data_IF_303139027359
#
_entry.id   IF_303139027359
#
_cell.length_a   1.000
_cell.length_b   1.000
_cell.length_c   1.000
_cell.angle_alpha   90.00
_cell.angle_beta   90.00
_cell.angle_gamma   90.00
#
_symmetry.space_group_name_H-M   'P 1'
#
loop_
_entity.id
_entity.type
_entity.pdbx_description
1 polymer ?
#
# COMPACT_ATOMS: atom_id res chain seq x y z
N UNK A 1 -16.25 35.52 29.09
CA UNK A 1 -15.57 34.38 28.94
C UNK A 1 -15.73 33.57 27.66
N UNK A 2 -16.08 34.12 26.93
CA UNK A 2 -16.40 33.41 25.40
C UNK A 2 -15.47 33.88 24.27
N UNK A 3 -15.06 34.94 24.32
CA UNK A 3 -14.13 35.40 23.54
C UNK A 3 -12.84 34.53 23.41
N UNK A 4 -12.27 34.05 24.17
CA UNK A 4 -11.24 32.98 24.44
C UNK A 4 -11.02 31.39 23.83
N UNK A 5 -12.61 31.06 23.60
CA UNK A 5 -12.91 29.79 23.24
C UNK A 5 -12.71 29.72 21.46
N UNK A 6 -13.25 30.62 20.99
CA UNK A 6 -13.23 31.08 19.39
C UNK A 6 -11.26 30.69 18.71
N UNK A 7 -10.43 31.77 19.68
CA UNK A 7 -9.17 31.70 18.98
C UNK A 7 -8.62 30.41 18.93
N UNK A 8 -8.89 29.47 20.18
CA UNK A 8 -7.99 28.28 20.00
C UNK A 8 -8.62 27.21 19.13
N UNK A 9 -10.05 27.08 18.70
CA UNK A 9 -10.27 26.50 17.78
C UNK A 9 -10.05 27.01 15.90
N UNK A 10 -9.68 28.38 15.94
CA UNK A 10 -9.01 28.62 14.76
C UNK A 10 -7.72 28.72 15.22
N UNK A 11 -6.70 29.29 15.84
CA UNK A 11 -5.31 28.34 15.50
C UNK A 11 -4.97 26.56 15.37
N UNK A 12 -5.96 26.30 15.72
CA UNK A 12 -5.79 24.62 15.63
C UNK A 12 -5.96 23.93 14.53
N UNK A 13 -6.73 24.91 14.10
CA UNK A 13 -6.97 24.99 12.64
C UNK A 13 -5.98 25.02 11.26
N UNK A 14 -5.53 26.22 11.66
CA UNK A 14 -4.52 26.41 11.12
C UNK A 14 -3.03 25.94 10.86
N UNK A 15 -3.26 25.29 12.25
CA UNK A 15 -2.30 24.22 12.45
C UNK A 15 -1.77 23.36 11.68
N UNK A 16 -3.64 22.77 11.36
CA UNK A 16 -3.67 21.17 11.02
C UNK A 16 -3.46 21.63 9.00
N UNK A 17 -3.72 22.33 8.48
CA UNK A 17 -3.79 23.07 6.97
C UNK A 17 -2.29 22.94 6.93
N UNK A 18 -1.63 23.90 8.15
CA UNK A 18 -0.24 23.87 7.56
C UNK A 18 0.75 22.42 7.71
N UNK A 19 0.06 21.43 8.67
CA UNK A 19 0.59 20.03 8.79
C UNK A 19 0.30 19.32 7.29
N UNK A 20 -0.73 19.47 7.15
CA UNK A 20 -1.52 19.11 5.60
C UNK A 20 -0.85 19.98 4.24
N UNK A 21 -0.76 20.80 4.34
CA UNK A 21 -0.17 21.75 3.12
C UNK A 21 2.08 21.15 3.01
N UNK A 22 1.97 20.92 4.39
CA UNK A 22 3.20 20.37 5.22
C UNK A 22 3.68 19.02 4.01
N UNK A 23 2.89 18.53 4.33
CA UNK A 23 3.05 16.58 3.85
C UNK A 23 3.06 16.74 2.38
N UNK A 24 1.41 18.05 1.72
CA UNK A 24 1.73 17.77 -0.08
C UNK A 24 2.80 18.30 0.03
N UNK A 25 3.66 19.39 0.02
CA UNK A 25 4.51 20.16 -0.21
C UNK A 25 6.11 19.05 -0.15
N UNK A 26 5.80 17.92 0.72
CA UNK A 26 7.15 17.00 1.06
C UNK A 26 6.85 16.10 0.08
N UNK A 27 5.64 15.45 -0.26
CA UNK A 27 5.44 14.42 -1.54
C UNK A 27 5.91 14.89 -2.71
N UNK A 28 5.28 16.51 -2.80
CA UNK A 28 5.14 16.94 -4.37
C UNK A 28 6.39 17.91 -4.30
N UNK A 29 7.52 18.08 -3.56
CA UNK A 29 8.80 19.16 -3.26
C UNK A 29 9.56 18.59 -4.06
N UNK A 30 10.62 19.64 -4.07
CA UNK A 30 11.59 19.49 -4.81
C UNK A 30 12.75 18.18 -3.53
N UNK A 31 13.67 18.14 -4.31
CA UNK A 31 14.39 16.95 -3.77
C UNK A 31 15.11 17.48 -2.23
N UNK A 32 15.70 18.50 -2.55
CA UNK A 32 16.18 19.13 -1.28
C UNK A 32 15.97 19.63 0.08
N UNK A 33 13.83 19.39 0.13
CA UNK A 33 13.20 18.71 1.00
C UNK A 33 12.85 17.45 1.63
N UNK A 34 13.07 16.59 0.35
CA UNK A 34 12.67 15.04 0.93
C UNK A 34 13.83 14.87 1.35
N UNK A 35 15.08 15.02 1.17
CA UNK A 35 16.98 14.64 1.79
C UNK A 35 16.70 15.34 3.12
N UNK A 36 15.91 16.49 3.47
CA UNK A 36 16.03 16.74 4.47
C UNK A 36 15.51 16.29 5.92
N UNK A 37 14.16 15.72 5.98
CA UNK A 37 13.07 15.27 6.57
C UNK A 37 12.82 13.62 5.71
N UNK A 38 13.28 13.16 7.01
CA UNK A 38 12.99 11.65 7.17
C UNK A 38 11.45 10.98 6.41
N UNK A 39 11.59 10.32 5.58
CA UNK A 39 10.19 9.53 5.66
C UNK A 39 8.87 8.95 6.96
N UNK A 40 10.23 8.57 7.17
CA UNK A 40 9.36 8.02 9.18
C UNK A 40 8.52 9.37 9.70
N UNK A 41 8.87 10.49 9.71
CA UNK A 41 8.52 11.54 10.38
C UNK A 41 7.50 12.18 9.85
N UNK A 42 7.16 12.05 8.36
CA UNK A 42 6.00 12.36 7.55
C UNK A 42 5.00 11.62 7.87
N UNK A 43 5.35 10.06 7.42
CA UNK A 43 4.20 8.81 7.87
C UNK A 43 3.71 9.16 9.77
N UNK A 44 4.83 9.42 10.51
CA UNK A 44 3.99 9.46 11.80
C UNK A 44 3.09 10.71 12.19
N UNK A 45 3.59 11.81 10.88
CA UNK A 45 2.50 13.20 11.18
C UNK A 45 1.83 13.13 10.33
N UNK A 46 0.75 12.35 9.29
CA UNK A 46 0.00 12.20 8.65
C UNK A 46 -0.72 10.92 9.52
N UNK A 47 -0.61 9.94 10.05
CA UNK A 47 -1.29 9.00 11.54
C UNK A 47 -1.46 9.79 12.20
N UNK A 48 -0.62 10.88 12.79
CA UNK A 48 -0.80 11.83 14.01
C UNK A 48 -2.13 13.00 13.54
N UNK A 49 -2.39 13.11 12.66
CA UNK A 49 -3.25 13.72 11.84
C UNK A 49 -4.94 12.62 11.90
N UNK A 50 -4.62 11.71 11.23
CA UNK A 50 -6.00 10.53 11.55
C UNK A 50 -6.18 10.28 13.05
N UNK A 51 -5.29 9.32 13.78
CA UNK A 51 -5.32 9.71 14.76
C UNK A 51 -6.35 10.95 15.75
N UNK A 52 -5.86 12.02 15.22
CA UNK A 52 -6.23 13.18 16.19
C UNK A 52 -7.80 13.31 15.36
N UNK A 53 -8.26 13.16 13.77
CA UNK A 53 -9.83 12.88 13.78
C UNK A 53 -10.49 11.93 14.08
N UNK A 54 -10.07 10.65 14.00
CA UNK A 54 -10.55 9.90 14.74
C UNK A 54 -10.81 10.19 16.40
N UNK A 55 -9.61 10.37 17.08
CA UNK A 55 -10.12 11.30 18.42
C UNK A 55 -11.24 11.96 18.36
N UNK A 56 -11.15 13.21 17.36
CA UNK A 56 -12.14 14.25 17.35
C UNK A 56 -14.07 13.48 17.38
N UNK A 57 -13.60 12.50 15.98
CA UNK A 57 -15.52 11.64 16.25
C UNK A 57 -15.68 11.11 17.03
N UNK A 58 -14.72 10.59 17.70
CA UNK A 58 -15.16 9.74 19.19
C UNK A 58 -15.65 10.77 20.60
N UNK A 59 -14.89 11.97 19.98
CA UNK A 59 -15.71 13.19 21.44
C UNK A 59 -16.84 14.01 21.13
N UNK A 60 -17.05 13.94 19.85
CA UNK A 60 -18.67 14.32 19.25
C UNK A 60 -19.57 13.48 19.96
N UNK A 61 -20.34 13.91 20.67
CA UNK A 61 -21.92 13.39 21.30
C UNK A 61 -22.54 12.70 20.43
N UNK A 62 -23.72 11.48 20.85
CA UNK A 62 -24.56 11.09 19.56
C UNK A 62 -25.01 12.33 18.80
N UNK A 63 -24.97 12.14 17.50
CA UNK A 63 -25.42 13.24 16.78
C UNK A 63 -27.01 13.23 17.46
N UNK A 64 -27.53 14.36 17.34
CA UNK A 64 -28.88 14.49 17.82
C UNK A 64 -29.85 13.71 16.83
N UNK A 65 -30.55 13.26 16.71
CA UNK A 65 -31.75 12.31 16.23
C UNK A 65 -31.98 13.29 15.02
N UNK A 66 -32.00 12.86 13.90
CA UNK A 66 -32.35 13.77 12.90
C UNK A 66 -33.91 13.87 13.05
N UNK A 67 -33.92 15.66 12.81
CA UNK A 67 -35.34 15.89 13.26
C UNK A 67 -36.43 15.21 12.23
N UNK A 68 -37.39 14.82 13.01
CA UNK A 68 -38.55 14.62 11.87
C UNK A 68 -39.21 14.86 11.41
N UNK A 69 -39.23 16.28 11.70
CA UNK A 69 -39.98 17.37 10.98
C UNK A 69 -39.73 17.24 9.35
N UNK A 70 -41.01 17.85 9.18
CA UNK A 70 -40.80 18.24 7.62
C UNK A 70 -39.74 19.16 7.42
N UNK A 71 -38.86 19.45 6.70
CA UNK A 71 -38.02 20.02 6.01
C UNK A 71 -38.28 21.71 5.50
N UNK A 72 -37.58 21.91 5.92
CA UNK A 72 -37.76 23.76 5.41
C UNK A 72 -38.52 24.01 4.32
N UNK A 73 -38.25 23.69 3.28
CA UNK A 73 -38.36 23.92 2.21
C UNK A 73 -40.32 22.66 1.88
N UNK A 74 -40.32 21.95 2.43
CA UNK A 74 -41.89 21.67 2.44
C UNK A 74 -42.32 22.39 3.19
N UNK A 75 -42.12 23.06 4.34
CA UNK A 75 -42.78 23.68 5.24
C UNK A 75 -43.91 24.82 4.54
N UNK A 76 -42.55 25.32 3.35
CA UNK A 76 -42.76 26.00 3.05
C UNK A 76 -44.15 26.44 1.18
N UNK A 77 -43.58 25.04 0.98
CA UNK A 77 -44.79 24.52 0.02
C UNK A 77 -46.12 23.74 0.38
N UNK A 78 -46.45 23.04 1.27
CA UNK A 78 -47.33 22.54 1.87
C UNK A 78 -47.89 23.52 2.79
N UNK A 79 -47.53 24.70 2.82
CA UNK A 79 -48.53 25.48 3.96
C UNK A 79 -48.85 25.14 5.65
N UNK A 80 -48.04 24.61 6.16
CA UNK A 80 -47.52 24.12 7.32
C UNK A 80 -47.61 26.20 8.00
N UNK A 81 -48.06 26.72 7.18
CA UNK A 81 -47.88 28.23 8.30
C UNK A 81 -48.99 28.08 8.83
N UNK A 82 -49.40 28.34 10.06
CA UNK A 82 -50.44 28.45 11.02
C UNK A 82 -50.30 27.90 12.22
N UNK A 83 -50.62 28.67 13.38
CA UNK A 83 -50.31 28.14 14.68
C UNK A 83 -50.43 26.39 15.35
N UNK A 84 -49.29 25.97 15.53
CA UNK A 84 -49.57 24.75 16.48
C UNK A 84 -49.07 24.89 17.68
N UNK A 85 -49.36 26.05 18.08
CA UNK A 85 -49.07 27.15 19.61
C UNK A 85 -50.01 26.82 20.85
N UNK A 86 -51.59 26.57 19.85
CA UNK A 86 -52.62 26.31 20.93
C UNK A 86 -52.88 25.19 21.57
N UNK A 87 -51.66 25.12 22.34
CA UNK A 87 -52.25 24.32 23.83
C UNK A 87 -53.06 24.24 24.35
N UNK A 88 -54.28 23.91 24.39
CA UNK A 88 -55.11 23.77 25.12
C UNK A 88 -55.36 23.12 26.56
N UNK A 89 -54.76 23.90 28.09
CA UNK A 89 -55.19 23.93 28.75
C UNK A 89 -56.34 22.33 29.50
N UNK A 90 -56.52 21.52 29.60
CA UNK A 90 -57.62 20.88 29.78
C UNK A 90 -57.30 20.12 31.49
N UNK A 91 -58.57 20.79 32.43
CA UNK A 91 -58.52 19.68 33.63
C UNK A 91 -59.32 18.94 33.53
N UNK A 92 -58.63 17.34 33.75
CA UNK A 92 -59.08 16.15 34.00
C UNK A 92 -58.89 15.94 35.19
N UNK A 93 -60.18 15.88 36.24
CA UNK A 93 -59.95 15.20 37.36
C UNK A 93 -59.29 16.65 38.16
N UNK A 94 -58.10 16.18 39.19
CA UNK A 94 -57.27 17.32 40.15
C UNK A 94 -55.92 17.56 39.34
N UNK A 95 -55.80 16.94 37.92
CA UNK A 95 -54.34 17.23 36.84
C UNK A 95 -54.91 18.41 35.94
N UNK A 96 -53.95 19.31 36.02
CA UNK A 96 -53.78 20.02 34.71
C UNK A 96 -53.01 19.51 33.34
N UNK A 97 -53.87 19.31 32.56
CA UNK A 97 -52.43 18.92 31.61
C UNK A 97 -52.61 19.33 29.86
N UNK A 98 -51.62 19.42 29.36
CA UNK A 98 -51.46 20.59 28.09
C UNK A 98 -51.73 19.38 27.15
N UNK A 99 -52.48 19.45 26.08
CA UNK A 99 -53.16 18.95 24.77
C UNK A 99 -52.78 20.07 23.38
N UNK A 100 -52.04 19.61 22.40
CA UNK A 100 -52.21 19.67 21.11
C UNK A 100 -53.65 19.78 20.74
N UNK A 101 -54.17 21.43 20.20
CA UNK A 101 -55.79 21.18 19.66
C UNK A 101 -55.36 21.33 18.78
N UNK A 102 -56.04 20.46 17.57
CA UNK A 102 -56.52 20.52 16.30
C UNK A 102 -57.61 19.86 15.65
N UNK A 103 -58.72 20.76 16.38
CA UNK A 103 -60.40 21.12 15.88
C UNK A 103 -60.71 20.50 16.42
N UNK A 104 -60.73 19.58 17.43
CA UNK A 104 -61.69 18.17 17.81
C UNK A 104 -62.86 18.48 18.85
N UNK A 105 -63.72 17.58 18.71
CA UNK A 105 -65.01 18.17 19.30
C UNK A 105 -64.83 17.30 21.39
N UNK A 106 -65.40 17.89 22.02
CA UNK A 106 -65.46 17.71 23.43
C UNK A 106 -65.36 15.85 23.54
N UNK A 107 -66.28 15.61 22.85
CA UNK A 107 -66.64 13.61 22.89
C UNK A 107 -65.10 12.88 22.07
N UNK A 108 -64.78 13.78 21.07
CA UNK A 108 -63.05 13.24 20.81
C UNK A 108 -61.99 13.65 21.86
N UNK A 109 -62.15 14.44 22.73
CA UNK A 109 -61.05 14.51 23.73
C UNK A 109 -61.44 13.85 24.91
N UNK A 110 -61.95 13.64 25.24
CA UNK A 110 -62.03 12.39 26.68
C UNK A 110 -61.74 11.21 25.85
N UNK A 111 -62.22 10.53 24.61
CA UNK A 111 -61.93 9.56 24.18
C UNK A 111 -60.14 9.41 23.68
N UNK A 112 -59.07 10.41 23.39
CA UNK A 112 -57.68 10.43 23.03
C UNK A 112 -57.10 10.30 24.62
N UNK A 113 -58.23 10.97 25.56
CA UNK A 113 -57.52 10.91 27.14
C UNK A 113 -57.43 9.39 27.42
N UNK A 114 -58.56 8.94 27.12
CA UNK A 114 -58.87 7.26 27.76
C UNK A 114 -57.72 6.34 27.11
N UNK A 115 -57.35 6.31 25.74
CA UNK A 115 -56.52 5.54 24.91
C UNK A 115 -55.13 5.98 25.54
N UNK A 116 -54.78 7.40 25.64
CA UNK A 116 -53.82 7.50 26.39
C UNK A 116 -53.16 6.86 28.05
N UNK A 117 -54.51 6.75 28.37
CA UNK A 117 -54.55 6.28 29.58
C UNK A 117 -53.93 4.48 30.26
N UNK A 118 -55.01 3.65 28.71
CA UNK A 118 -54.47 2.74 28.50
C UNK A 118 -53.18 2.64 27.74
N UNK A 119 -52.71 3.24 27.36
CA UNK A 119 -51.29 2.91 26.63
C UNK A 119 -50.14 3.16 27.69
N UNK A 120 -50.61 4.30 28.54
CA UNK A 120 -49.52 4.29 30.11
C UNK A 120 -49.90 3.30 30.73
N UNK A 121 -50.66 2.12 31.11
CA UNK A 121 -50.82 1.53 31.64
C UNK A 121 -50.39 -0.27 31.45
N UNK A 122 -49.96 0.28 29.95
CA UNK A 122 -49.34 -1.03 29.28
C UNK A 122 -47.87 -0.73 29.02
N UNK A 123 -47.75 -0.31 29.47
CA UNK A 123 -45.60 0.84 29.20
C UNK A 123 -45.26 0.73 30.57
N UNK A 124 -45.76 0.41 31.69
CA UNK A 124 -45.34 0.34 33.00
C UNK A 124 -44.97 -1.23 33.28
N UNK A 125 -45.01 -2.24 32.74
CA UNK A 125 -44.99 -3.24 32.54
C UNK A 125 -43.84 -3.99 32.15
N UNK A 126 -42.97 -3.23 31.34
CA UNK A 126 -42.13 -3.38 30.43
C UNK A 126 -41.00 -2.44 31.22
N UNK A 127 -40.71 -2.74 32.45
CA UNK A 127 -39.47 -1.48 33.04
C UNK A 127 -37.57 -1.94 32.34
N UNK A 128 -37.65 -1.41 31.26
CA UNK A 128 -36.96 -1.36 30.25
C UNK A 128 -35.38 -1.16 31.31
N UNK A 129 -35.02 -1.46 32.26
CA UNK A 129 -33.62 -0.94 33.09
C UNK A 129 -32.62 -1.04 31.91
N UNK A 130 -32.60 0.37 31.42
CA UNK A 130 -31.35 0.35 31.00
C UNK A 130 -30.09 0.77 31.77
N UNK A 131 -29.59 -0.66 31.41
CA UNK A 131 -27.90 -0.45 32.27
C UNK A 131 -27.68 0.67 32.30
N UNK A 132 -27.23 1.65 33.31
CA UNK A 132 -26.24 3.12 33.38
C UNK A 132 -25.15 2.20 32.86
N UNK A 133 -24.43 2.33 31.54
CA UNK A 133 -23.41 1.72 31.27
C UNK A 133 -22.69 3.04 31.48
N UNK A 134 -21.64 2.74 32.47
CA UNK A 134 -20.66 3.06 32.83
C UNK A 134 -19.81 3.80 32.22
N UNK A 135 -19.08 5.09 31.86
CA UNK A 135 -18.22 5.57 30.83
C UNK A 135 -17.27 4.49 30.81
N UNK A 136 -16.50 3.78 31.53
CA UNK A 136 -15.77 3.07 31.86
C UNK A 136 -15.62 2.00 30.75
N UNK A 137 -16.73 1.01 31.08
CA UNK A 137 -17.26 0.18 29.47
C UNK A 137 -16.38 0.51 27.98
N UNK A 138 -16.82 1.61 27.79
CA UNK A 138 -16.74 2.54 26.41
C UNK A 138 -15.07 2.09 26.10
N UNK A 139 -14.41 2.49 27.24
CA UNK A 139 -12.81 2.93 27.17
C UNK A 139 -12.46 1.55 27.30
N UNK A 140 -12.67 1.09 27.88
CA UNK A 140 -12.20 -0.61 27.67
C UNK A 140 -12.09 -1.56 26.44
N UNK A 141 -13.64 -1.11 26.03
CA UNK A 141 -14.21 -1.98 24.49
C UNK A 141 -12.92 -1.24 23.33
N UNK A 142 -12.54 0.19 23.54
CA UNK A 142 -11.95 0.66 22.83
C UNK A 142 -10.38 0.48 21.95
N UNK A 143 -10.00 0.15 24.01
CA UNK A 143 -8.73 0.13 24.66
C UNK A 143 -8.51 -1.24 23.55
N UNK A 144 -9.21 -2.40 24.24
CA UNK A 144 -9.13 -3.65 23.49
C UNK A 144 -9.40 -4.15 21.77
N UNK A 145 -10.08 -3.21 21.75
CA UNK A 145 -10.03 -3.13 19.97
C UNK A 145 -8.34 -2.62 19.42
N UNK A 146 -8.44 -1.54 19.77
CA UNK A 146 -6.73 -0.89 19.62
C UNK A 146 -5.90 -2.26 20.04
N UNK A 147 -5.90 -2.77 21.04
CA UNK A 147 -4.56 -3.62 21.31
C UNK A 147 -4.82 -4.88 20.43
N UNK A 148 -5.89 -5.46 20.10
CA UNK A 148 -6.54 -6.62 19.28
C UNK A 148 -5.57 -5.86 17.44
N UNK A 149 -6.08 -4.82 17.09
CA UNK A 149 -5.52 -3.99 16.13
C UNK A 149 -3.67 -4.38 16.11
N UNK A 150 -3.37 -3.94 17.21
CA UNK A 150 -1.51 -3.92 17.10
C UNK A 150 -0.99 -4.98 17.02
N UNK A 151 -2.10 -6.02 18.25
CA UNK A 151 -1.89 -7.82 18.06
C UNK A 151 -1.75 -8.00 16.63
N UNK A 152 -2.62 -7.70 15.68
CA UNK A 152 -2.95 -8.12 14.67
C UNK A 152 -1.61 -7.65 13.22
N UNK A 153 -1.46 -6.56 13.97
CA UNK A 153 -0.32 -5.91 12.98
C UNK A 153 1.03 -6.90 13.14
N UNK A 154 1.47 -7.22 14.78
CA UNK A 154 2.49 -7.66 15.13
C UNK A 154 2.72 -8.75 14.69
N UNK A 155 1.53 -9.80 14.60
CA UNK A 155 1.72 -10.76 14.20
C UNK A 155 1.79 -10.75 12.55
N UNK A 156 1.03 -10.36 11.75
CA UNK A 156 1.74 -9.93 10.74
C UNK A 156 2.79 -9.52 10.08
N UNK A 157 4.17 -8.94 10.91
CA UNK A 157 5.30 -8.12 10.94
C UNK A 157 5.85 -9.40 10.90
N UNK A 158 5.91 -10.23 12.23
CA UNK A 158 6.01 -11.39 12.91
C UNK A 158 6.03 -12.47 11.88
N UNK A 159 5.11 -12.49 11.02
CA UNK A 159 4.62 -13.97 10.13
C UNK A 159 5.60 -13.25 8.65
N UNK A 160 5.85 -11.92 8.38
CA UNK A 160 6.45 -11.26 7.06
C UNK A 160 7.65 -11.89 7.78
N UNK A 161 8.37 -11.06 8.72
CA UNK A 161 9.85 -11.17 8.89
C UNK A 161 10.41 -12.98 9.33
N UNK A 162 9.17 -13.36 9.96
CA UNK A 162 9.52 -15.36 9.82
C UNK A 162 9.46 -15.82 8.31
N UNK A 163 8.73 -15.46 7.57
CA UNK A 163 8.96 -16.12 6.34
C UNK A 163 10.10 -15.04 5.66
N UNK A 164 10.11 -14.32 5.42
CA UNK A 164 11.18 -13.76 4.77
C UNK A 164 12.78 -14.32 5.21
N UNK A 165 13.16 -14.00 6.82
CA UNK A 165 14.04 -14.56 7.25
C UNK A 165 14.28 -16.64 7.12
N UNK A 166 13.36 -16.82 6.92
CA UNK A 166 13.76 -18.72 6.35
C UNK A 166 13.68 -18.95 5.19
N UNK A 167 13.05 -17.71 4.27
CA UNK A 167 12.89 -17.70 2.80
C UNK A 167 14.21 -17.43 2.24
N UNK A 168 14.56 -17.26 0.99
CA UNK A 168 15.46 -16.48 0.28
C UNK A 168 16.46 -16.48 0.52
N UNK A 169 17.47 -15.41 -0.06
CA UNK A 169 19.34 -15.60 -0.34
C UNK A 169 19.79 -15.46 1.24
N UNK A 170 19.33 -14.82 1.61
CA UNK A 170 19.39 -14.66 3.47
C UNK A 170 19.82 -15.78 4.40
N UNK A 171 18.57 -16.69 4.03
CA UNK A 171 18.12 -18.28 4.85
C UNK A 171 19.11 -19.27 4.61
N UNK A 172 20.01 -18.65 2.91
CA UNK A 172 21.11 -19.81 3.17
C UNK A 172 22.09 -19.66 3.63
N UNK A 173 22.91 -20.96 4.26
CA UNK A 173 24.18 -20.99 5.03
C UNK A 173 25.29 -20.32 4.07
N UNK A 174 26.31 -19.49 4.71
CA UNK A 174 27.45 -19.18 4.29
C UNK A 174 28.13 -19.46 3.32
N UNK A 175 28.80 -21.00 3.30
CA UNK A 175 29.40 -21.58 2.55
C UNK A 175 28.84 -21.85 1.15
N UNK A 176 27.11 -21.97 1.12
CA UNK A 176 26.39 -22.21 -0.01
C UNK A 176 26.10 -20.46 -0.80
N UNK A 177 25.87 -19.79 -0.60
CA UNK A 177 26.25 -18.47 -0.61
C UNK A 177 27.47 -17.85 -1.77
N UNK A 178 28.68 -18.10 -0.53
CA UNK A 178 30.06 -18.16 -1.55
C UNK A 178 30.04 -19.32 -2.55
N UNK A 179 29.45 -20.64 -2.66
CA UNK A 179 29.46 -21.23 -3.37
C UNK A 179 28.99 -21.24 -4.70
N UNK A 180 27.40 -20.28 -4.62
CA UNK A 180 26.40 -19.89 -5.39
C UNK A 180 27.04 -18.56 -6.63
N UNK A 181 27.74 -18.00 -5.58
CA UNK A 181 27.93 -16.86 -5.63
C UNK A 181 29.71 -16.84 -6.95
N UNK A 182 30.19 -18.02 -6.36
CA UNK A 182 31.44 -17.98 -7.22
C UNK A 182 30.89 -18.92 -8.45
N UNK A 183 29.74 -19.90 -8.62
CA UNK A 183 28.98 -19.98 -9.34
C UNK A 183 29.18 -19.11 -10.97
N UNK A 184 27.79 -18.12 -10.38
CA UNK A 184 27.82 -16.88 -10.84
C UNK A 184 28.94 -16.06 -11.32
N UNK A 185 29.67 -16.11 -10.75
CA UNK A 185 30.92 -15.21 -10.94
C UNK A 185 31.86 -16.26 -12.51
N UNK A 186 31.65 -17.39 -12.30
CA UNK A 186 32.29 -18.15 -13.47
C UNK A 186 31.50 -17.59 -15.07
N UNK A 187 30.56 -17.84 -14.40
CA UNK A 187 29.85 -17.34 -16.06
C UNK A 187 29.50 -16.33 -16.57
N UNK A 188 29.79 -14.93 -15.58
CA UNK A 188 29.50 -13.69 -15.57
C UNK A 188 31.07 -13.55 -16.59
N UNK A 189 32.37 -14.51 -15.74
CA UNK A 189 33.81 -14.46 -16.34
C UNK A 189 33.70 -15.03 -18.19
N UNK A 190 32.77 -15.50 -18.27
CA UNK A 190 33.12 -15.81 -19.65
C UNK A 190 32.59 -14.62 -20.31
N UNK A 191 31.42 -14.14 -20.00
CA UNK A 191 30.60 -13.30 -21.27
C UNK A 191 31.82 -12.03 -20.87
N UNK A 192 32.40 -11.48 -19.73
CA UNK A 192 33.05 -10.52 -19.68
C UNK A 192 34.88 -11.22 -19.87
N UNK A 193 34.92 -12.36 -20.56
CA UNK A 193 36.02 -12.78 -20.99
C UNK A 193 37.27 -12.26 -20.33
N UNK A 194 36.96 -11.69 -18.21
CA UNK A 194 38.23 -11.61 -17.99
C UNK A 194 37.70 -12.63 -16.19
N UNK A 195 38.67 -12.62 -15.51
CA UNK A 195 37.91 -12.74 -14.12
C UNK A 195 36.96 -11.67 -13.53
N UNK A 196 35.70 -11.98 -12.85
CA UNK A 196 35.13 -10.96 -12.35
C UNK A 196 34.32 -11.31 -11.53
N UNK A 197 33.81 -10.90 -10.48
CA UNK A 197 33.09 -11.48 -9.10
C UNK A 197 31.52 -10.56 -9.10
N UNK A 198 30.81 -11.32 -9.01
CA UNK A 198 29.37 -11.25 -8.68
C UNK A 198 28.80 -11.39 -7.18
N UNK A 199 28.29 -9.76 -7.11
CA UNK A 199 28.09 -10.25 -5.28
C UNK A 199 26.26 -10.01 -4.92
N UNK A 200 26.24 -11.05 -4.16
CA UNK A 200 24.71 -10.59 -3.89
C UNK A 200 24.10 -9.28 -2.91
N UNK A 201 23.70 -8.28 -3.46
CA UNK A 201 23.69 -6.76 -1.87
C UNK A 201 23.16 -7.35 -1.09
N UNK A 202 23.23 -7.96 0.17
CA UNK A 202 22.38 -8.13 1.14
C UNK A 202 22.21 -6.82 2.15
N UNK A 203 23.20 -5.99 2.48
CA UNK A 203 23.01 -4.29 2.74
C UNK A 203 22.12 -3.81 1.84
N UNK A 204 21.63 -3.99 0.74
CA UNK A 204 21.02 -2.86 -0.28
C UNK A 204 21.72 -1.92 -0.33
N UNK A 205 22.71 -1.48 -0.51
CA UNK A 205 23.49 -0.67 -0.45
C UNK A 205 24.31 0.16 -2.20
N UNK A 206 23.87 -0.87 -2.87
CA UNK A 206 24.19 -1.13 -4.41
C UNK A 206 23.22 -1.11 -5.39
N UNK A 207 21.77 -1.70 -4.99
CA UNK A 207 20.71 -2.16 -5.88
C UNK A 207 19.53 -1.75 -5.32
N UNK A 208 18.28 -2.47 -5.83
CA UNK A 208 17.49 -2.30 -5.33
C UNK A 208 17.05 -0.63 -4.93
N UNK A 209 16.53 -0.71 -3.65
CA UNK A 209 15.91 0.79 -2.92
C UNK A 209 16.39 2.06 -3.41
N UNK A 210 17.99 2.24 -3.22
CA UNK A 210 18.54 3.32 -3.73
C UNK A 210 18.61 3.63 -5.45
N UNK A 211 19.04 2.39 -6.09
CA UNK A 211 18.78 2.71 -7.53
C UNK A 211 17.90 2.15 -8.29
N UNK A 212 16.91 1.82 -7.84
CA UNK A 212 15.49 1.10 -8.68
C UNK A 212 15.99 -0.02 -9.32
N UNK A 213 17.07 -0.81 -9.37
CA UNK A 213 17.74 -1.56 -10.21
C UNK A 213 18.03 -2.99 -9.84
N UNK A 214 17.83 -3.88 -10.15
CA UNK A 214 18.01 -5.07 -10.00
C UNK A 214 19.42 -5.77 -9.96
N UNK A 215 20.26 -5.03 -10.53
CA UNK A 215 21.39 -4.96 -10.99
C UNK A 215 22.60 -4.05 -11.14
N UNK A 216 23.44 -3.71 -10.99
CA UNK A 216 24.42 -2.78 -11.20
C UNK A 216 26.18 -3.41 -11.48
N UNK A 217 27.05 -2.65 -12.51
CA UNK A 217 28.18 -3.40 -13.00
C UNK A 217 29.21 -2.28 -13.15
N UNK A 218 30.44 -1.97 -12.59
CA UNK A 218 31.10 -1.30 -12.77
C UNK A 218 31.58 -1.10 -14.53
N UNK A 219 31.41 -0.36 -15.31
CA UNK A 219 31.70 -0.31 -16.75
C UNK A 219 33.23 -0.82 -17.23
N UNK A 220 33.30 -1.67 -17.42
CA UNK A 220 34.86 -2.83 -17.73
C UNK A 220 35.49 -2.88 -16.26
N UNK A 221 34.56 -2.60 -15.43
CA UNK A 221 34.91 -3.51 -14.28
C UNK A 221 34.88 -4.57 -13.64
N UNK A 222 35.57 -5.10 -12.17
CA UNK A 222 36.01 -6.65 -12.00
C UNK A 222 34.70 -6.73 -11.16
N UNK A 223 33.74 -6.06 -10.90
CA UNK A 223 32.37 -6.64 -9.77
C UNK A 223 31.25 -5.75 -10.04
N UNK A 224 30.11 -6.95 -9.76
CA UNK A 224 28.69 -6.45 -10.59
C UNK A 224 27.76 -7.22 -9.18
N UNK A 225 27.22 -5.93 -8.62
CA UNK A 225 26.05 -6.64 -7.47
C UNK A 225 24.94 -6.71 -8.26
N UNK A 226 24.16 -7.75 -7.83
CA UNK A 226 22.35 -8.25 -7.63
C UNK A 226 22.00 -7.87 -6.31
N UNK A 227 20.65 -8.39 -6.70
CA UNK A 227 19.26 -7.89 -5.54
C UNK A 227 19.46 -9.24 -5.02
N UNK A 228 19.31 -9.64 -3.78
CA UNK A 228 19.42 -11.07 -3.28
C UNK A 228 18.65 -11.77 -3.66
N UNK A 229 17.17 -11.21 -4.33
CA UNK A 229 16.08 -11.82 -5.13
C UNK A 229 16.57 -12.59 -6.09
N UNK A 230 17.53 -11.78 -7.56
CA UNK A 230 17.89 -12.38 -8.14
C UNK A 230 18.79 -13.62 -7.85
N UNK A 231 19.68 -13.10 -6.89
CA UNK A 231 20.50 -14.53 -6.57
C UNK A 231 19.71 -15.65 -6.20
N UNK A 232 18.78 -15.22 -5.10
CA UNK A 232 18.25 -16.46 -4.96
C UNK A 232 17.63 -17.41 -6.39
N UNK A 233 16.91 -16.69 -6.80
CA UNK A 233 16.33 -17.09 -8.18
C UNK A 233 17.74 -17.92 -9.33
N UNK A 234 18.77 -17.25 -9.09
CA UNK A 234 19.86 -18.25 -9.66
C UNK A 234 20.60 -19.28 -9.25
N UNK A 235 20.24 -19.05 -7.45
CA UNK A 235 20.36 -20.63 -6.60
C UNK A 235 19.66 -21.42 -7.11
N UNK A 236 18.42 -21.27 -7.04
CA UNK A 236 17.01 -22.47 -6.74
C UNK A 236 17.28 -23.37 -8.55
N UNK A 237 17.81 -22.08 -9.19
CA UNK A 237 17.92 -22.60 -10.53
C UNK A 237 18.95 -23.45 -10.84
N UNK A 238 20.02 -23.07 -10.03
CA UNK A 238 21.49 -24.12 -10.68
C UNK A 238 22.05 -24.86 -9.87
N UNK A 239 21.24 -24.93 -8.41
CA UNK A 239 21.45 -26.18 -7.80
C UNK A 239 20.55 -26.57 -7.13
N UNK A 240 19.10 -26.03 -6.93
CA UNK A 240 17.80 -26.94 -6.90
C UNK A 240 16.88 -27.57 -8.12
N UNK A 241 17.43 -27.07 -8.80
CA UNK A 241 16.50 -27.34 -10.55
C UNK A 241 15.43 -26.56 -9.94
N UNK A 242 14.94 -25.87 -9.50
CA UNK A 242 13.59 -25.28 -9.15
C UNK A 242 13.39 -23.91 -10.41
N UNK A 243 12.48 -24.18 -10.83
CA UNK A 243 12.10 -22.85 -12.40
C UNK A 243 11.02 -22.11 -12.11
N UNK A 244 11.29 -20.87 -11.79
CA UNK A 244 9.65 -19.98 -11.68
C UNK A 244 10.17 -18.64 -13.31
N UNK A 245 9.58 -19.50 -14.44
CA UNK A 245 9.65 -18.70 -15.50
C UNK A 245 9.64 -17.59 -16.16
N UNK A 246 8.87 -16.40 -15.42
CA UNK A 246 9.36 -14.83 -15.49
C UNK A 246 10.62 -14.57 -14.50
N UNK A 247 10.65 -15.02 -13.42
CA UNK A 247 11.46 -14.77 -12.41
C UNK A 247 13.06 -15.39 -13.00
N UNK A 248 13.11 -16.51 -12.90
CA UNK A 248 14.12 -17.30 -13.34
C UNK A 248 14.84 -16.71 -14.88
N UNK A 249 13.95 -15.90 -16.10
CA UNK A 249 14.23 -15.09 -16.93
C UNK A 249 14.53 -13.98 -16.66
N UNK A 250 14.25 -12.86 -15.78
CA UNK A 250 14.19 -12.32 -15.56
C UNK A 250 15.97 -12.21 -14.73
N UNK A 251 16.10 -12.97 -13.82
CA UNK A 251 17.59 -13.30 -13.08
C UNK A 251 18.29 -13.62 -14.14
N UNK A 252 18.46 -14.45 -15.07
CA UNK A 252 19.29 -15.08 -16.16
C UNK A 252 19.80 -13.40 -16.75
N UNK A 253 18.52 -12.58 -17.27
CA UNK A 253 18.66 -11.56 -18.01
C UNK A 253 19.56 -10.40 -16.98
N UNK A 254 19.18 -10.08 -16.17
CA UNK A 254 20.37 -9.26 -15.12
C UNK A 254 21.59 -9.45 -15.23
N UNK A 255 21.82 -10.65 -14.68
CA UNK A 255 23.24 -11.83 -14.53
C UNK A 255 24.01 -11.09 -15.53
N UNK A 256 23.72 -11.91 -16.96
CA UNK A 256 24.48 -11.39 -17.93
C UNK A 256 24.42 -9.91 -18.65
N UNK A 257 23.29 -9.09 -18.36
CA UNK A 257 23.26 -7.77 -18.25
C UNK A 257 24.27 -7.40 -17.95
N UNK A 258 24.64 -7.46 -16.67
CA UNK A 258 25.53 -7.01 -15.74
C UNK A 258 27.28 -7.67 -16.53
N UNK A 259 27.01 -8.62 -16.60
CA UNK A 259 28.38 -9.20 -17.10
C UNK A 259 28.77 -8.62 -18.57
N UNK A 260 27.70 -7.97 -19.51
CA UNK A 260 28.49 -7.35 -20.64
C UNK A 260 28.82 -5.98 -20.20
N UNK A 261 28.56 -5.30 -19.18
CA UNK A 261 28.83 -4.07 -18.72
C UNK A 261 30.13 -4.63 -18.01
N UNK A 262 30.45 -5.63 -17.32
CA UNK A 262 32.11 -5.28 -16.52
C UNK A 262 32.82 -5.92 -18.17
N UNK A 263 32.32 -6.34 -19.62
CA UNK A 263 33.43 -6.40 -20.51
C UNK A 263 33.43 -4.71 -21.04
N UNK A 264 32.54 -4.06 -20.67
CA UNK A 264 33.14 -2.76 -21.13
C UNK A 264 32.06 -1.99 -22.32
N UNK A 265 30.90 -2.99 -22.79
CA UNK A 265 29.90 -2.34 -23.26
C UNK A 265 28.88 -1.39 -22.43
N UNK A 266 28.70 -0.31 -22.44
CA UNK A 266 27.56 1.14 -22.05
C UNK A 266 26.56 0.83 -22.59
N UNK A 267 26.53 0.89 -23.60
CA UNK A 267 25.31 1.17 -24.42
C UNK A 267 24.15 0.10 -23.80
N UNK A 268 23.27 0.66 -23.18
CA UNK A 268 22.26 0.00 -22.18
C UNK A 268 21.64 -0.74 -23.53
N UNK A 269 21.10 -0.54 -24.60
CA UNK A 269 20.27 -1.16 -25.17
C UNK A 269 21.03 -2.35 -25.98
N UNK A 270 22.09 -2.22 -26.78
CA UNK A 270 22.99 -3.14 -26.79
C UNK A 270 23.42 -4.09 -25.62
N UNK A 271 24.15 -3.75 -24.26
CA UNK A 271 24.42 -4.47 -23.42
C UNK A 271 22.99 -5.20 -23.50
N UNK A 272 22.00 -4.89 -23.10
CA UNK A 272 20.25 -5.81 -22.94
C UNK A 272 20.73 -6.84 -23.92
N UNK A 273 20.57 -6.50 -25.72
CA UNK A 273 21.00 -7.20 -26.76
C UNK A 273 21.72 -8.46 -26.62
N UNK A 274 22.54 -8.19 -26.14
CA UNK A 274 23.71 -9.46 -25.73
C UNK A 274 23.63 -10.28 -24.81
N UNK A 275 22.92 -9.26 -23.67
CA UNK A 275 22.13 -10.34 -22.65
C UNK A 275 21.51 -11.23 -22.79
N UNK A 276 20.42 -10.95 -23.54
CA UNK A 276 19.17 -12.07 -24.05
C UNK A 276 20.09 -13.37 -24.93
N UNK A 277 21.02 -12.51 -26.20
CA UNK A 277 21.75 -13.95 -26.49
C UNK A 277 22.51 -14.97 -25.54
N UNK A 278 23.46 -13.90 -24.68
CA UNK A 278 24.24 -14.76 -23.97
C UNK A 278 23.67 -15.53 -22.79
N UNK A 279 22.32 -14.93 -22.22
CA UNK A 279 21.35 -16.16 -21.42
C UNK A 279 20.68 -17.16 -21.85
N UNK A 280 20.78 -17.41 -23.33
CA UNK A 280 20.55 -18.86 -23.24
C UNK A 280 21.46 -19.67 -23.07
N UNK A 281 23.09 -19.56 -23.57
CA UNK A 281 23.79 -20.38 -22.91
C UNK A 281 24.16 -20.30 -21.40
N UNK A 282 23.79 -19.16 -20.83
CA UNK A 282 24.13 -19.33 -19.31
C UNK A 282 22.59 -20.07 -18.72
N UNK A 283 21.91 -19.74 -19.41
CA UNK A 283 20.72 -20.90 -18.55
C UNK A 283 21.12 -22.05 -18.47
N UNK A 284 21.27 -22.84 -20.02
CA UNK A 284 22.01 -23.86 -20.44
C UNK A 284 22.86 -24.34 -19.05
N UNK A 285 24.19 -23.90 -18.70
CA UNK A 285 25.19 -24.28 -18.28
C UNK A 285 24.55 -24.33 -16.26
N UNK A 286 23.43 -23.46 -16.30
CA UNK A 286 22.73 -23.24 -14.98
C UNK A 286 22.01 -24.47 -15.00
N UNK A 287 21.51 -25.19 -16.13
CA UNK A 287 20.72 -26.36 -15.86
C UNK A 287 19.30 -26.36 -17.05
N UNK A 288 19.06 -25.35 -16.87
CA UNK A 288 17.99 -25.27 -18.21
C UNK A 288 17.91 -25.74 -19.42
N UNK A 289 17.04 -26.53 -20.19
CA UNK A 289 16.89 -26.97 -21.46
C UNK A 289 17.39 -26.02 -22.33
N UNK A 290 18.03 -25.80 -23.32
CA UNK A 290 18.04 -25.14 -24.78
C UNK A 290 16.73 -24.27 -25.00
N UNK A 291 15.31 -25.49 -25.09
CA UNK A 291 14.38 -24.73 -25.61
C UNK A 291 13.79 -23.43 -24.26
N UNK A 292 13.85 -24.22 -23.07
CA UNK A 292 13.42 -23.22 -21.85
C UNK A 292 13.96 -22.01 -21.78
N UNK A 293 15.52 -22.30 -22.02
CA UNK A 293 16.51 -20.92 -22.00
C UNK A 293 16.32 -19.55 -23.11
N UNK A 294 15.88 -20.55 -24.31
CA UNK A 294 15.71 -19.29 -25.68
C UNK A 294 14.09 -18.88 -25.83
N UNK A 295 12.97 -19.86 -25.14
CA UNK A 295 12.11 -19.16 -24.68
C UNK A 295 11.75 -18.32 -23.53
N UNK A 296 12.42 -18.30 -22.63
CA UNK A 296 12.70 -17.24 -21.54
C UNK A 296 13.46 -16.17 -22.31
N UNK A 297 14.42 -16.11 -22.92
CA UNK A 297 15.23 -14.94 -23.43
C UNK A 297 14.29 -14.09 -24.49
N UNK A 298 13.36 -14.99 -25.08
CA UNK A 298 12.51 -14.35 -26.53
C UNK A 298 11.28 -13.79 -25.74
N UNK A 299 11.08 -14.29 -24.31
CA UNK A 299 9.94 -13.55 -23.76
C UNK A 299 10.37 -11.68 -22.88
N UNK A 300 11.72 -12.28 -22.41
CA UNK A 300 12.13 -11.11 -22.04
C UNK A 300 12.77 -10.04 -23.40
N UNK A 301 12.97 -10.16 -24.30
CA UNK A 301 13.32 -9.42 -25.75
C UNK A 301 11.58 -8.82 -26.33
N UNK A 302 10.79 -9.51 -26.07
CA UNK A 302 9.34 -9.34 -25.99
C UNK A 302 8.60 -8.25 -25.33
N UNK A 303 8.99 -8.13 -23.77
CA UNK A 303 8.61 -7.50 -22.70
C UNK A 303 9.45 -6.43 -23.29
N UNK A 304 10.81 -6.21 -23.15
CA UNK A 304 11.66 -4.80 -23.70
C UNK A 304 11.01 -4.05 -24.75
N UNK A 305 10.69 -4.83 -25.62
CA UNK A 305 10.15 -3.96 -26.80
C UNK A 305 8.63 -3.40 -26.72
N UNK A 306 8.37 -3.71 -25.72
CA UNK A 306 6.48 -3.16 -24.89
C UNK A 306 6.93 -1.86 -23.77
N UNK A 307 8.69 -1.45 -23.35
CA UNK A 307 8.54 -0.83 -22.28
C UNK A 307 8.42 0.91 -22.74
N UNK A 308 7.95 1.30 -21.77
CA UNK A 308 7.47 3.13 -22.16
C UNK A 308 8.39 4.15 -22.15
N UNK A 309 8.12 5.36 -21.77
CA UNK A 309 9.02 6.43 -22.01
C UNK A 309 10.07 6.63 -21.10
N UNK A 310 9.75 5.87 -20.08
CA UNK A 310 10.37 5.99 -18.53
C UNK A 310 11.63 4.74 -18.73
N UNK A 311 11.91 3.85 -19.79
CA UNK A 311 13.00 3.16 -19.43
C UNK A 311 14.07 2.67 -21.00
N UNK A 312 13.85 4.16 -21.82
CA UNK A 312 14.00 3.96 -23.37
C UNK A 312 15.37 3.99 -23.79
N UNK A 313 16.31 3.56 -22.59
CA UNK A 313 17.84 3.28 -23.09
C UNK A 313 18.14 2.60 -22.30
N UNK A 314 17.64 1.25 -22.40
CA UNK A 314 17.28 -0.14 -22.39
C UNK A 314 16.64 -0.84 -23.61
N UNK A 315 15.67 0.09 -24.07
CA UNK A 315 15.01 -0.52 -25.37
C UNK A 315 16.20 -1.18 -26.49
N UNK A 316 15.85 -2.47 -27.00
CA UNK A 316 16.88 -2.76 -27.65
C UNK A 316 16.91 -2.43 -29.09
N UNK A 317 17.80 -1.97 -30.15
CA UNK A 317 17.73 -1.51 -30.93
C UNK A 317 17.37 -2.47 -32.44
N UNK A 318 16.67 -1.62 -33.29
CA UNK A 318 16.16 -2.60 -34.61
C UNK A 318 17.38 -3.61 -34.99
N UNK A 319 18.56 -3.63 -34.54
CA UNK A 319 19.24 -4.51 -35.02
C UNK A 319 19.67 -5.56 -34.10
N UNK A 320 18.64 -5.41 -32.94
CA UNK A 320 19.01 -6.87 -32.68
C UNK A 320 17.55 -7.71 -32.52
N UNK A 321 18.40 -8.94 -33.61
CA UNK A 321 17.57 -9.95 -34.22
C UNK A 321 18.66 -10.54 -35.06
N UNK A 322 17.94 -12.10 -34.91
CA UNK A 322 18.48 -12.59 -35.99
C UNK A 322 19.01 -12.67 -37.65
N UNK A 323 20.50 -12.68 -37.63
CA UNK A 323 21.39 -12.37 -38.54
C UNK A 323 21.46 -10.92 -38.54
N UNK A 324 21.13 -9.57 -37.68
CA UNK A 324 21.22 -8.41 -37.68
C UNK A 324 22.57 -7.84 -37.18
N UNK A 325 22.92 -6.74 -37.20
CA UNK A 325 24.29 -6.28 -36.87
C UNK A 325 24.70 -6.43 -35.26
N UNK A 326 24.09 -7.03 -34.29
CA UNK A 326 24.25 -7.34 -33.15
C UNK A 326 23.52 -9.01 -32.52
N UNK A 327 23.54 -9.56 -33.48
CA UNK A 327 23.80 -11.30 -33.71
C UNK A 327 24.95 -11.21 -33.28
N UNK A 328 24.92 -12.08 -32.01
CA UNK A 328 26.47 -12.39 -31.84
C UNK A 328 26.55 -13.61 -32.37
N UNK A 329 25.66 -14.50 -33.22
CA UNK A 329 26.66 -15.79 -34.09
C UNK A 329 25.43 -15.70 -35.73
N UNK A 330 25.64 -14.12 -35.95
CA UNK A 330 24.91 -14.57 -36.92
C UNK A 330 24.86 -15.61 -38.31
N UNK A 331 25.87 -16.67 -37.97
CA UNK A 331 25.68 -18.02 -39.03
C UNK A 331 25.12 -19.00 -38.20
N UNK A 332 24.47 -19.16 -36.93
CA UNK A 332 23.46 -19.88 -36.76
C UNK A 332 22.52 -19.38 -36.12
N UNK A 333 21.17 -20.14 -36.53
CA UNK A 333 19.57 -20.04 -35.52
C UNK A 333 19.82 -19.62 -34.15
N UNK A 334 20.61 -18.91 -33.22
CA UNK A 334 20.39 -19.37 -32.18
C UNK A 334 19.87 -18.22 -31.50
N UNK A 335 20.02 -17.01 -31.91
CA UNK A 335 18.75 -15.90 -31.90
C UNK A 335 17.66 -16.52 -30.61
N UNK A 336 17.78 -15.78 -29.58
CA UNK A 336 15.93 -15.89 -28.85
C UNK A 336 14.91 -16.00 -29.39
#
# INVERSE_FOLDING_TARGET
MEEQSSRSRSSASVLRIGLVVFVLAWILGPYSLRSAVPIWLVFALALGLEVHFLLGALRSGPARRPDRRPQPVDRDRYGYEGEADDLLLVRYGDEERWLPYSGETDEELDALLTEKDELDEDDDDEEVTSPAVTESQHVFRAVRRFLVGLGVIGALVLTIWFVESRTGWGSLAGDTRLEAAARFSGEASRIAEKPVTIRCDESRDYVGSVQHADGVAYLGGDRAYLTPERCYDLYRLAFEGEVTFSQTARALAVLTHEAWHLRGVSDEGVTECYALQSGVEVGRRLGLSEDTARRMMRQQLTENQLRGAGSLEYRVPADCRNGGRLDLDPGEDRFP
#
